data_IF_387043076811
#
_entry.id   IF_387043076811
#
_cell.length_a   1.000
_cell.length_b   1.000
_cell.length_c   1.000
_cell.angle_alpha   90.00
_cell.angle_beta   90.00
_cell.angle_gamma   90.00
#
_symmetry.space_group_name_H-M   'P 1'
#
loop_
_entity.id
_entity.type
_entity.pdbx_description
1 polymer ?
#
# COMPACT_ATOMS: atom_id res chain seq x y z
N UNK A 1 23.70 -4.42 -24.79
CA UNK A 1 22.90 -3.84 -23.41
C UNK A 1 21.26 -2.96 -23.74
N UNK A 2 20.78 -4.17 -23.41
CA UNK A 2 19.07 -4.46 -22.61
C UNK A 2 18.83 -3.64 -21.47
N UNK A 3 17.94 -2.21 -21.80
CA UNK A 3 17.96 -1.31 -20.59
C UNK A 3 16.61 -2.35 -20.04
N UNK A 4 16.27 -2.27 -18.75
CA UNK A 4 15.18 -3.26 -18.20
C UNK A 4 13.94 -2.66 -17.94
N UNK A 5 13.47 -1.96 -18.74
CA UNK A 5 12.03 -1.75 -18.62
C UNK A 5 10.74 -2.59 -18.60
N UNK A 6 11.09 -3.85 -18.42
CA UNK A 6 10.28 -4.77 -19.03
C UNK A 6 9.62 -4.88 -17.54
N UNK A 7 9.36 -4.71 -16.19
CA UNK A 7 9.15 -4.68 -14.71
C UNK A 7 8.49 -3.44 -14.98
N UNK A 8 8.60 -2.13 -15.03
CA UNK A 8 7.66 -1.29 -14.38
C UNK A 8 6.32 -0.73 -15.20
N UNK A 9 6.13 -1.83 -16.65
CA UNK A 9 5.00 -1.94 -17.12
C UNK A 9 4.08 -2.68 -16.70
N UNK A 10 4.16 -3.71 -15.81
CA UNK A 10 3.52 -4.78 -15.16
C UNK A 10 3.22 -4.02 -14.05
N UNK A 11 3.97 -3.47 -13.19
CA UNK A 11 3.41 -2.93 -11.92
C UNK A 11 2.52 -1.59 -12.12
N UNK A 12 2.61 -0.75 -13.07
CA UNK A 12 2.11 0.60 -13.45
C UNK A 12 0.64 0.27 -13.88
N UNK A 13 0.17 -1.65 -14.09
CA UNK A 13 -1.20 -1.42 -14.41
C UNK A 13 -1.83 -2.11 -13.01
N UNK A 14 -1.15 -2.88 -12.23
CA UNK A 14 -1.53 -3.37 -10.85
C UNK A 14 -2.01 -2.22 -9.89
N UNK A 15 -0.94 -1.24 -10.18
CA UNK A 15 -1.47 0.21 -9.62
C UNK A 15 -2.22 1.20 -9.81
N UNK A 16 -2.71 0.90 -11.44
CA UNK A 16 -3.79 1.28 -12.24
C UNK A 16 -5.17 0.79 -11.81
N UNK A 17 -4.87 -0.66 -11.38
CA UNK A 17 -6.44 -1.18 -11.09
C UNK A 17 -6.65 -0.80 -9.35
N UNK A 18 -5.83 -0.97 -8.95
CA UNK A 18 -6.04 -0.26 -7.25
C UNK A 18 -6.29 0.85 -7.49
N UNK A 19 -5.89 2.11 -7.83
CA UNK A 19 -6.20 3.64 -7.87
C UNK A 19 -7.42 3.74 -8.14
N UNK A 20 -7.62 2.57 -9.51
CA UNK A 20 -9.45 2.81 -9.91
C UNK A 20 -10.52 2.21 -9.11
N UNK A 21 -9.95 1.21 -8.10
CA UNK A 21 -11.13 0.72 -7.17
C UNK A 21 -11.15 1.85 -6.56
N UNK A 22 -9.67 2.39 -5.54
CA UNK A 22 -10.24 3.07 -4.67
C UNK A 22 -10.50 4.32 -4.86
N UNK A 23 -9.96 4.87 -6.17
CA UNK A 23 -10.67 6.37 -6.39
C UNK A 23 -12.41 6.07 -7.19
N UNK A 24 -12.78 4.86 -7.23
CA UNK A 24 -13.97 4.40 -7.81
C UNK A 24 -14.77 4.82 -6.72
N UNK A 25 -14.32 4.16 -5.28
CA UNK A 25 -15.18 3.99 -4.14
C UNK A 25 -15.41 5.59 -3.70
N UNK A 26 -14.16 6.16 -3.29
CA UNK A 26 -13.91 7.75 -3.44
C UNK A 26 -15.42 8.59 -3.91
N UNK A 27 -15.43 8.67 -4.94
CA UNK A 27 -16.08 9.34 -6.26
C UNK A 27 -17.70 8.59 -5.98
N UNK A 28 -17.71 7.65 -5.64
CA UNK A 28 -19.09 6.98 -5.20
C UNK A 28 -19.54 7.83 -3.87
N UNK A 29 -18.88 7.43 -3.15
CA UNK A 29 -18.66 7.90 -1.51
C UNK A 29 -19.00 10.11 -1.57
N UNK A 30 -18.51 10.50 -2.65
CA UNK A 30 -18.88 11.95 -3.15
C UNK A 30 -20.71 12.14 -3.50
N UNK A 31 -20.22 10.98 -4.27
CA UNK A 31 -21.51 11.21 -5.42
C UNK A 31 -23.04 11.27 -4.36
N UNK A 32 -22.87 10.26 -3.75
CA UNK A 32 -23.98 10.00 -2.54
C UNK A 32 -24.59 11.57 -1.89
N UNK A 33 -23.24 12.29 -1.86
CA UNK A 33 -23.43 13.37 -0.74
C UNK A 33 -23.74 14.51 -1.95
N UNK A 34 -24.29 14.00 -2.96
CA UNK A 34 -24.49 14.94 -4.05
C UNK A 34 -22.91 15.99 -4.73
N UNK A 35 -21.85 15.45 -4.05
CA UNK A 35 -20.74 16.07 -4.66
C UNK A 35 -19.98 15.66 -6.01
N UNK A 36 -20.42 16.02 -7.33
CA UNK A 36 -19.98 15.93 -8.49
C UNK A 36 -19.03 16.43 -9.44
N UNK A 37 -18.44 15.89 -10.24
CA UNK A 37 -17.45 16.41 -10.73
C UNK A 37 -16.01 16.38 -10.51
N UNK A 38 -16.04 15.23 -9.23
CA UNK A 38 -14.71 14.92 -8.29
C UNK A 38 -13.99 14.66 -8.89
N UNK A 39 -12.61 14.74 -8.40
CA UNK A 39 -11.08 14.51 -8.62
C UNK A 39 -10.57 13.94 -7.42
N UNK A 40 -10.26 12.84 -7.56
CA UNK A 40 -9.14 11.96 -6.37
C UNK A 40 -7.55 12.77 -6.35
N UNK A 41 -6.98 12.03 -5.21
CA UNK A 41 -5.70 12.16 -5.50
C UNK A 41 -4.19 11.43 -4.55
N UNK A 42 -3.85 10.84 -5.23
CA UNK A 42 -2.97 9.52 -4.43
C UNK A 42 -1.34 10.01 -4.65
N UNK A 43 -0.36 9.49 -3.98
CA UNK A 43 0.79 9.56 -3.97
C UNK A 43 1.45 8.11 -3.57
N UNK A 44 1.91 7.63 -4.72
CA UNK A 44 2.65 6.33 -4.46
C UNK A 44 3.94 5.92 -4.51
N UNK A 45 4.55 5.11 -3.44
CA UNK A 45 5.94 4.84 -3.55
C UNK A 45 6.17 3.42 -3.41
N UNK A 46 7.04 2.43 -4.96
CA UNK A 46 7.29 1.50 -4.76
C UNK A 46 8.42 0.47 -4.36
N UNK A 47 8.01 -0.32 -3.20
CA UNK A 47 9.17 -0.61 -2.45
C UNK A 47 9.58 -2.33 -3.32
N UNK A 48 10.42 -2.03 -3.88
CA UNK A 48 10.83 -3.56 -4.14
C UNK A 48 11.93 -4.38 -3.43
N UNK A 49 12.03 -4.26 -2.48
CA UNK A 49 12.91 -5.56 -1.51
C UNK A 49 12.24 -5.62 -0.55
N UNK A 50 12.75 -6.93 0.22
CA UNK A 50 12.06 -7.04 1.90
C UNK A 50 13.81 -7.12 2.28
N UNK A 51 13.99 -7.25 3.80
CA UNK A 51 15.10 -7.52 4.24
C UNK A 51 15.68 -8.70 4.60
N UNK A 52 15.64 -9.49 3.24
CA UNK A 52 15.98 -10.47 3.29
C UNK A 52 16.74 -10.48 1.95
N UNK A 53 16.78 -9.46 0.84
CA UNK A 53 16.65 -9.47 -0.24
C UNK A 53 16.20 -10.12 -1.28
N UNK A 54 14.35 -10.71 -0.14
CA UNK A 54 13.47 -11.15 -1.22
C UNK A 54 13.14 -9.81 -1.95
N UNK A 55 12.66 -10.86 -3.52
CA UNK A 55 12.01 -9.71 -4.26
C UNK A 55 10.34 -10.01 -3.88
N UNK A 56 10.15 -8.59 -2.82
CA UNK A 56 8.72 -8.93 -2.31
C UNK A 56 8.38 -7.00 -2.91
N UNK A 57 7.96 -6.99 -4.28
CA UNK A 57 7.34 -5.43 -4.92
C UNK A 57 5.95 -5.20 -3.67
N UNK A 58 5.72 -4.20 -2.74
CA UNK A 58 5.35 -3.52 -1.97
C UNK A 58 5.04 -1.88 -2.76
N UNK A 59 3.07 -2.09 -2.65
CA UNK A 59 2.87 -0.59 -3.10
C UNK A 59 2.35 -0.11 -2.30
N UNK A 60 2.94 1.23 -1.54
CA UNK A 60 2.20 1.88 -0.85
C UNK A 60 2.03 3.39 -1.23
N UNK A 61 0.37 3.18 -1.23
CA UNK A 61 0.07 4.55 -1.16
C UNK A 61 -0.43 5.03 -0.28
N UNK A 62 -0.47 6.46 -0.09
CA UNK A 62 -1.45 7.96 0.34
C UNK A 62 -2.19 8.43 -0.44
N UNK A 63 -3.54 8.15 -0.19
CA UNK A 63 -4.93 8.52 -0.57
C UNK A 63 -5.42 9.93 -0.07
N UNK A 64 -5.46 10.76 -0.44
CA UNK A 64 -6.48 11.66 0.03
C UNK A 64 -8.13 11.25 0.76
N UNK A 65 -8.08 11.41 1.91
CA UNK A 65 -9.33 11.16 2.45
C UNK A 65 -10.49 11.85 2.28
N UNK A 66 -10.84 12.23 0.82
CA UNK A 66 -12.01 13.07 0.06
C UNK A 66 -11.41 13.68 -1.12
N UNK A 67 -12.24 14.47 -1.58
CA UNK A 67 -12.28 14.92 -3.19
C UNK A 67 -11.85 16.44 -3.41
N UNK A 68 -11.70 16.24 -4.69
CA UNK A 68 -11.33 17.63 -5.09
C UNK A 68 -12.68 17.96 -6.25
N UNK A 69 -13.02 19.47 -5.84
CA UNK A 69 -14.21 19.45 -6.80
C UNK A 69 -13.99 21.26 -7.53
N UNK A 70 -14.00 21.49 -8.57
CA UNK A 70 -13.85 23.07 -9.60
C UNK A 70 -14.54 23.78 -8.52
N UNK A 71 -14.06 24.81 -8.37
CA UNK A 71 -14.51 26.02 -8.14
C UNK A 71 -15.16 26.79 -9.19
N UNK A 72 -16.28 27.00 -9.27
CA UNK A 72 -16.54 27.89 -10.13
C UNK A 72 -15.99 29.78 -10.40
N UNK A 73 -16.08 29.50 -8.66
CA UNK A 73 -15.97 30.90 -8.74
C UNK A 73 -14.43 31.52 -7.92
N UNK A 74 -13.75 30.65 -7.88
CA UNK A 74 -12.40 31.19 -6.24
C UNK A 74 -11.66 30.64 -7.76
N UNK A 75 -10.88 30.67 -8.41
CA UNK A 75 -10.05 29.75 -9.65
C UNK A 75 -9.14 28.68 -9.31
N UNK A 76 -9.21 28.35 -7.80
CA UNK A 76 -8.68 26.97 -7.42
C UNK A 76 -9.81 26.16 -7.25
N UNK A 77 -8.89 25.02 -7.17
CA UNK A 77 -10.06 23.80 -6.49
C UNK A 77 -10.02 23.43 -5.40
N UNK A 78 -11.46 23.21 -4.77
CA UNK A 78 -11.98 23.56 -3.42
C UNK A 78 -12.42 21.93 -3.07
N UNK A 79 -11.29 21.68 -1.72
CA UNK A 79 -11.30 20.08 -1.33
C UNK A 79 -12.68 19.99 -0.17
N UNK A 80 -13.04 18.45 -0.05
CA UNK A 80 -13.93 18.05 0.33
C UNK A 80 -13.60 16.85 0.97
N UNK A 81 -13.26 17.22 2.23
CA UNK A 81 -13.79 15.81 3.01
C UNK A 81 -14.53 14.57 3.18
N UNK A 82 -14.21 13.60 3.24
CA UNK A 82 -15.16 12.36 2.71
C UNK A 82 -15.21 11.95 4.46
N UNK A 83 -16.40 11.36 5.12
CA UNK A 83 -15.84 10.22 6.63
C UNK A 83 -14.86 9.32 6.15
N UNK A 84 -14.42 9.06 7.16
CA UNK A 84 -13.39 7.72 7.10
C UNK A 84 -14.21 6.55 7.03
N UNK A 85 -14.20 5.23 5.78
CA UNK A 85 -14.44 4.02 5.28
C UNK A 85 -14.71 3.69 7.00
N UNK A 86 -15.45 2.53 7.05
CA UNK A 86 -15.85 1.55 7.78
C UNK A 86 -15.15 -0.15 7.64
N UNK A 87 -14.87 -0.74 8.33
CA UNK A 87 -14.41 -2.81 7.56
C UNK A 87 -15.00 -2.94 6.85
N UNK A 88 -16.37 -2.60 6.95
CA UNK A 88 -16.69 -3.60 5.70
C UNK A 88 -16.95 -2.59 4.22
N UNK A 89 -16.94 -1.21 4.32
CA UNK A 89 -16.83 -0.80 3.23
C UNK A 89 -15.02 -0.83 2.22
N UNK A 90 -14.25 -1.20 3.54
CA UNK A 90 -12.81 -1.64 3.31
C UNK A 90 -12.72 -3.02 2.55
N UNK A 91 -13.33 -3.95 3.31
CA UNK A 91 -13.34 -5.43 3.30
C UNK A 91 -13.86 -5.25 1.28
N UNK A 92 -15.00 -4.57 1.35
CA UNK A 92 -15.84 -4.43 -0.46
C UNK A 92 -14.61 -4.26 -1.34
N UNK A 93 -14.02 -2.70 -1.14
CA UNK A 93 -13.34 -2.25 -1.89
C UNK A 93 -11.60 -2.87 -2.22
N UNK A 94 -11.87 -4.17 -1.09
CA UNK A 94 -10.18 -4.68 -0.92
C UNK A 94 -10.85 -6.32 -2.20
N UNK A 95 -11.93 -7.03 -1.89
CA UNK A 95 -12.92 -7.76 -2.86
C UNK A 95 -13.06 -6.99 -4.29
N UNK A 96 -13.13 -5.69 -4.47
CA UNK A 96 -13.12 -5.40 -5.95
C UNK A 96 -12.04 -5.38 -6.38
N UNK A 97 -10.51 -4.84 -5.61
CA UNK A 97 -9.38 -4.64 -5.98
C UNK A 97 -9.29 -6.26 -6.12
N UNK A 98 -9.22 -7.00 -5.41
CA UNK A 98 -8.96 -8.69 -5.98
C UNK A 98 -9.39 -9.51 -6.96
N UNK A 99 -10.42 -9.02 -7.22
CA UNK A 99 -11.30 -9.53 -8.90
C UNK A 99 -10.60 -8.55 -9.83
N UNK A 100 -10.44 -7.10 -9.56
CA UNK A 100 -9.48 -6.60 -10.76
C UNK A 100 -8.34 -7.18 -10.76
N UNK A 101 -7.63 -7.19 -9.79
CA UNK A 101 -6.27 -7.79 -9.77
C UNK A 101 -6.34 -9.19 -10.74
N UNK A 102 -7.00 -10.46 -10.19
CA UNK A 102 -7.53 -11.77 -10.87
C UNK A 102 -7.40 -11.55 -12.25
N UNK A 103 -8.54 -10.32 -12.56
CA UNK A 103 -8.88 -10.70 -14.51
C UNK A 103 -7.79 -10.05 -15.15
N UNK A 104 -6.94 -9.22 -14.50
CA UNK A 104 -5.72 -8.25 -14.79
C UNK A 104 -4.77 -9.76 -15.39
N UNK A 105 -4.63 -10.59 -14.20
CA UNK A 105 -3.48 -11.84 -14.07
C UNK A 105 -4.35 -12.74 -15.35
N UNK A 106 -5.43 -12.95 -15.13
CA UNK A 106 -6.10 -13.82 -16.26
C UNK A 106 -5.98 -13.43 -17.77
N UNK A 107 -6.23 -11.98 -18.19
CA UNK A 107 -6.06 -11.36 -19.33
C UNK A 107 -4.82 -11.48 -19.28
N UNK A 108 -3.90 -11.63 -19.23
CA UNK A 108 -2.69 -11.63 -19.35
C UNK A 108 -1.91 -12.96 -19.73
N UNK A 109 -2.37 -14.25 -19.19
CA UNK A 109 -2.28 -15.93 -18.98
C UNK A 109 -1.16 -15.40 -18.18
N UNK A 110 -1.43 -15.21 -16.89
CA UNK A 110 -0.27 -15.12 -15.73
C UNK A 110 -1.29 -15.63 -14.02
N UNK A 111 -2.41 -15.54 -14.65
CA UNK A 111 -3.43 -16.23 -13.88
C UNK A 111 -3.20 -17.96 -13.66
N UNK A 112 -3.18 -18.92 -12.60
CA UNK A 112 -2.89 -20.27 -13.07
C UNK A 112 -3.98 -20.53 -13.33
N UNK A 113 -4.10 -21.86 -14.21
CA UNK A 113 -5.50 -22.42 -14.65
C UNK A 113 -5.95 -23.31 -13.01
N UNK A 114 -7.19 -23.32 -12.64
CA UNK A 114 -7.44 -24.19 -11.25
C UNK A 114 -6.70 -25.54 -11.15
N UNK A 115 -6.56 -26.04 -12.37
CA UNK A 115 -6.61 -27.47 -12.39
C UNK A 115 -4.74 -27.79 -13.56
N UNK A 116 -4.28 -26.53 -13.47
CA UNK A 116 -2.95 -26.58 -14.37
C UNK A 116 -2.09 -26.61 -13.12
N UNK A 117 -1.02 -27.78 -13.52
CA UNK A 117 0.40 -28.12 -12.62
C UNK A 117 1.46 -27.14 -13.44
N UNK A 118 0.88 -26.11 -13.81
CA UNK A 118 2.15 -25.54 -14.51
C UNK A 118 3.46 -25.66 -14.30
N UNK A 119 4.29 -26.54 -13.65
CA UNK A 119 5.29 -26.02 -14.12
C UNK A 119 6.14 -25.06 -13.68
N UNK A 120 6.85 -24.48 -12.42
CA UNK A 120 7.18 -23.13 -12.65
C UNK A 120 8.79 -23.28 -13.81
N UNK A 121 8.29 -22.72 -14.92
CA UNK A 121 9.82 -22.57 -16.07
C UNK A 121 11.25 -22.44 -15.07
N UNK A 122 11.00 -21.29 -14.02
CA UNK A 122 12.01 -21.14 -13.20
C UNK A 122 12.82 -22.26 -12.65
N UNK A 123 11.61 -23.36 -12.08
CA UNK A 123 12.06 -24.26 -11.19
C UNK A 123 12.88 -25.15 -12.50
N UNK A 124 11.80 -25.54 -12.86
CA UNK A 124 12.80 -26.48 -13.89
C UNK A 124 13.71 -26.05 -14.71
N UNK A 125 14.12 -24.66 -15.21
CA UNK A 125 15.56 -24.17 -15.45
C UNK A 125 16.46 -23.92 -14.94
N UNK A 126 16.17 -23.91 -13.69
CA UNK A 126 17.31 -23.11 -13.23
C UNK A 126 16.62 -23.28 -10.96
N UNK A 127 16.27 -24.90 -10.76
CA UNK A 127 15.91 -25.74 -9.81
C UNK A 127 16.48 -24.64 -8.52
N UNK A 128 18.15 -24.56 -8.30
CA UNK A 128 18.40 -24.24 -7.25
C UNK A 128 18.19 -22.11 -7.13
N UNK A 129 17.98 -21.71 -8.20
CA UNK A 129 17.85 -20.56 -8.12
C UNK A 129 16.40 -20.58 -7.37
N UNK A 130 15.60 -21.21 -7.76
CA UNK A 130 13.57 -21.60 -7.41
C UNK A 130 13.69 -21.57 -6.33
N UNK A 131 14.83 -22.80 -5.28
CA UNK A 131 14.79 -23.33 -4.26
C UNK A 131 15.49 -22.08 -3.33
N UNK A 132 16.39 -21.06 -3.48
CA UNK A 132 16.64 -19.79 -3.02
C UNK A 132 15.32 -19.16 -3.08
N UNK A 133 14.69 -18.70 -3.91
CA UNK A 133 13.17 -18.00 -4.02
C UNK A 133 12.44 -17.77 -2.90
N UNK A 134 12.19 -19.10 -3.10
CA UNK A 134 10.94 -20.19 -2.44
C UNK A 134 11.34 -20.00 -1.16
N UNK A 135 12.60 -20.28 -0.63
CA UNK A 135 12.97 -20.03 0.93
C UNK A 135 13.36 -18.41 1.02
N UNK A 136 13.67 -17.97 0.25
CA UNK A 136 13.55 -16.51 0.77
C UNK A 136 12.13 -15.77 0.61
N UNK A 137 11.49 -16.22 0.14
CA UNK A 137 9.95 -15.61 0.11
C UNK A 137 8.78 -16.36 1.25
N UNK A 138 9.40 -17.59 1.82
CA UNK A 138 9.01 -17.87 3.09
C UNK A 138 9.73 -17.41 3.99
N UNK A 139 10.68 -16.44 4.17
CA UNK A 139 11.20 -16.88 4.82
C UNK A 139 12.42 -17.61 5.96
N UNK A 140 12.67 -18.98 5.04
CA UNK A 140 13.69 -19.92 5.76
C UNK A 140 14.76 -19.52 4.97
N UNK A 141 15.99 -20.45 5.82
CA UNK A 141 17.10 -20.21 5.80
C UNK A 141 17.06 -21.51 4.02
N UNK A 142 17.80 -21.58 2.99
CA UNK A 142 17.54 -22.16 1.89
C UNK A 142 18.92 -23.13 2.08
N UNK A 143 20.22 -22.97 2.62
CA UNK A 143 20.70 -23.86 2.23
C UNK A 143 21.62 -24.11 4.33
N UNK A 144 22.31 -25.30 4.07
CA UNK A 144 23.35 -24.97 4.85
C UNK A 144 22.85 -26.19 5.95
N UNK A 145 23.38 -26.35 7.43
CA UNK A 145 22.80 -27.06 8.55
C UNK A 145 21.38 -26.53 8.71
N UNK A 146 21.17 -25.69 8.81
CA UNK A 146 19.71 -25.07 9.27
C UNK A 146 18.85 -25.05 8.04
N UNK A 147 18.88 -25.38 7.52
CA UNK A 147 18.09 -25.41 5.82
C UNK A 147 16.45 -25.54 6.16
N UNK A 148 15.52 -25.04 5.66
CA UNK A 148 14.32 -25.10 6.05
C UNK A 148 13.62 -24.57 7.66
N UNK A 149 14.33 -24.20 8.43
CA UNK A 149 14.53 -23.29 9.17
C UNK A 149 14.28 -21.66 8.96
N UNK A 150 13.08 -21.46 9.91
CA UNK A 150 13.09 -19.62 9.88
C UNK A 150 14.05 -18.76 9.99
N UNK A 151 14.13 -17.53 9.32
CA UNK A 151 15.14 -16.75 9.67
C UNK A 151 15.41 -16.27 10.53
N UNK A 152 16.24 -16.25 11.67
CA UNK A 152 16.18 -15.27 12.98
C UNK A 152 16.09 -13.44 12.71
N UNK A 153 15.49 -13.15 13.38
CA UNK A 153 15.37 -11.77 13.31
C UNK A 153 16.15 -11.16 14.51
N UNK A 154 17.28 -10.53 14.47
CA UNK A 154 17.91 -9.66 15.79
C UNK A 154 17.03 -8.49 16.17
N UNK A 155 15.64 -7.99 15.60
CA UNK A 155 15.44 -7.29 16.46
C UNK A 155 13.46 -7.45 15.60
N UNK A 156 13.13 -7.21 16.18
CA UNK A 156 11.22 -7.22 15.34
C UNK A 156 11.11 -5.35 15.09
N UNK A 157 10.45 -5.04 14.05
CA UNK A 157 9.70 -3.86 14.12
C UNK A 157 8.76 -3.15 15.15
N UNK A 158 8.21 -4.01 16.17
CA UNK A 158 7.52 -4.22 17.08
C UNK A 158 8.78 -3.63 17.83
N UNK A 159 9.57 -4.03 18.13
CA UNK A 159 10.48 -4.03 19.67
C UNK A 159 11.33 -2.83 19.55
N UNK A 160 11.08 -2.17 18.31
CA UNK A 160 11.99 -1.07 18.09
C UNK A 160 10.67 0.52 17.77
N UNK A 161 9.72 0.18 17.31
CA UNK A 161 8.75 1.36 17.55
C UNK A 161 8.40 1.53 19.18
N UNK A 162 8.35 0.22 19.78
CA UNK A 162 8.10 0.42 21.60
C UNK A 162 8.96 0.95 21.90
N UNK A 163 10.29 0.81 21.85
CA UNK A 163 11.72 2.08 22.07
C UNK A 163 11.30 3.31 21.75
N UNK A 164 11.11 3.52 20.66
CA UNK A 164 10.59 4.93 20.11
C UNK A 164 9.30 5.73 20.81
N UNK A 165 8.45 4.98 20.82
CA UNK A 165 7.31 5.54 22.13
C UNK A 165 7.93 5.15 23.14
N UNK A 166 8.50 5.15 23.84
CA UNK A 166 9.31 4.69 24.87
C UNK A 166 9.92 5.99 25.26
N UNK A 167 11.01 6.42 24.43
CA UNK A 167 11.64 7.68 23.74
C UNK A 167 11.23 8.77 24.27
N UNK A 168 9.81 8.95 23.09
CA UNK A 168 9.12 9.83 23.07
C UNK A 168 8.12 10.35 24.86
N UNK A 169 8.59 10.08 26.30
CA UNK A 169 8.03 9.76 26.64
C UNK A 169 8.74 10.97 27.79
N UNK A 170 9.86 11.40 27.36
CA UNK A 170 10.90 12.43 28.62
C UNK A 170 11.02 13.58 28.12
N UNK A 171 10.09 13.89 27.01
CA UNK A 171 9.99 15.30 26.46
C UNK A 171 9.34 15.97 27.49
N UNK A 172 8.77 16.47 28.53
CA UNK A 172 7.77 17.29 29.28
C UNK A 172 7.67 19.13 28.42
N UNK A 173 7.02 19.54 27.89
CA UNK A 173 6.91 20.69 28.17
C UNK A 173 5.98 21.41 28.76
N UNK A 174 6.93 21.72 30.26
CA UNK A 174 6.28 22.58 31.13
C UNK A 174 6.71 23.99 30.41
N UNK A 175 5.26 24.25 29.88
CA UNK A 175 5.12 26.06 29.91
C UNK A 175 3.26 26.10 29.45
N UNK A 176 2.96 26.15 30.18
CA UNK A 176 1.71 26.45 30.22
C UNK A 176 1.46 28.17 29.82
N UNK A 177 1.36 28.79 28.53
CA UNK A 177 1.20 29.93 28.47
C UNK A 177 -0.44 30.10 28.06
N UNK A 178 -1.09 30.54 29.41
CA UNK A 178 -2.64 31.03 29.13
C UNK A 178 -2.79 32.47 28.54
N UNK A 179 -4.18 32.48 27.75
CA UNK A 179 -4.55 33.23 26.96
C UNK A 179 -5.39 34.04 28.16
N UNK A 180 -5.01 35.00 28.38
CA UNK A 180 -5.67 35.91 28.85
C UNK A 180 -6.92 36.36 28.43
N UNK A 181 -8.45 36.77 29.30
CA UNK A 181 -9.37 37.53 28.13
C UNK A 181 -9.52 38.69 28.30
N UNK A 182 -10.13 39.50 27.67
CA UNK A 182 -10.69 41.10 27.92
C UNK A 182 -11.75 41.43 28.84
N UNK A 183 -11.71 42.38 28.98
CA UNK A 183 -13.03 43.34 29.66
C UNK A 183 -13.03 43.91 31.03
N UNK A 184 -13.04 44.63 31.64
CA UNK A 184 -13.78 46.06 30.89
C UNK A 184 -13.99 47.09 32.11
N UNK A 185 -13.67 48.62 31.99
CA UNK A 185 -13.68 50.05 32.29
C UNK A 185 -14.42 49.89 33.13
N UNK A 186 -14.68 51.10 33.72
CA UNK A 186 -15.96 52.30 33.71
C UNK A 186 -14.78 53.73 33.44
#
# INVERSE_FOLDING_TARGET
>A
MNCPLFGLAKLQRLLAVFLRVVFGWLRGRAASRGIRDSQCGAVTVIQRFGGALNLNVHVHSLVLDGVFTRSPAAGAPGFQALPAPTDAEVAEVLDQGHRGVRRLLRRRGRWPAEDAAVGDPVAEQRPLLAEYASASIQGLVASGPRAGHRVRRLRSAAAVVARASASTATNSPRACITPRPPTLVP
#
